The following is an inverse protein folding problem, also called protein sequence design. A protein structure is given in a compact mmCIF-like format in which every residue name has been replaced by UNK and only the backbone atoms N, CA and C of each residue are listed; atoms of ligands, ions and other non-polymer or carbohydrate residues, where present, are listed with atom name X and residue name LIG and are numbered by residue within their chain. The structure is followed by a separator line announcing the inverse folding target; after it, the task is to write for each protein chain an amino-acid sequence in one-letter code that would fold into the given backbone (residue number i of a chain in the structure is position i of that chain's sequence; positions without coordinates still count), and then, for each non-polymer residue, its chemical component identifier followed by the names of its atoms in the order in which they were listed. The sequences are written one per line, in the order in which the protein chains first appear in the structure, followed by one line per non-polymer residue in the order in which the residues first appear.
data_IF_905115180372
#
_entry.id   IF_905115180372
#
_cell.length_a   1.000
_cell.length_b   1.000
_cell.length_c   1.000
_cell.angle_alpha   90.00
_cell.angle_beta   90.00
_cell.angle_gamma   90.00
#
_symmetry.space_group_name_H-M   'P 1'
#
loop_
_entity.id
_entity.type
_entity.pdbx_description
1 polymer ?
#
# COMPACT_ATOMS: atom_id res chain seq x y z
N UNK A 1 24.64 -19.87 -35.19
CA UNK A 1 24.53 -19.44 -33.96
C UNK A 1 24.46 -18.06 -33.55
N UNK A 2 23.25 -17.27 -33.17
CA UNK A 2 22.95 -16.09 -32.68
C UNK A 2 23.39 -15.57 -31.52
N UNK A 3 24.59 -14.35 -32.23
CA UNK A 3 25.58 -13.72 -31.38
C UNK A 3 24.55 -13.59 -29.96
N UNK A 4 25.12 -13.70 -28.70
CA UNK A 4 24.53 -13.71 -27.33
C UNK A 4 24.34 -12.68 -27.02
N UNK A 5 23.42 -11.92 -26.86
CA UNK A 5 23.15 -10.15 -26.49
C UNK A 5 23.26 -10.39 -24.89
N UNK A 6 24.95 -10.30 -24.16
CA UNK A 6 25.23 -10.10 -22.89
C UNK A 6 24.65 -8.96 -22.39
N UNK A 7 24.21 -7.63 -22.80
CA UNK A 7 22.89 -6.39 -22.18
C UNK A 7 21.98 -7.08 -22.11
N UNK A 8 21.34 -7.33 -22.90
CA UNK A 8 20.09 -8.61 -22.56
C UNK A 8 20.43 -9.21 -21.07
N UNK A 9 21.09 -10.26 -21.49
CA UNK A 9 21.15 -11.16 -20.42
C UNK A 9 21.70 -10.92 -18.75
N UNK A 10 22.48 -9.51 -18.66
CA UNK A 10 23.17 -9.37 -17.30
C UNK A 10 21.51 -8.25 -17.08
N UNK A 11 20.84 -7.60 -17.73
CA UNK A 11 19.63 -7.07 -17.32
C UNK A 11 19.03 -8.26 -17.04
N UNK A 12 18.20 -9.59 -17.54
CA UNK A 12 17.66 -10.31 -17.15
C UNK A 12 18.12 -11.16 -15.79
N UNK A 13 19.05 -11.29 -15.36
CA UNK A 13 19.59 -11.92 -14.51
C UNK A 13 19.77 -11.01 -13.41
N UNK A 14 19.93 -9.43 -13.16
CA UNK A 14 19.57 -8.48 -12.51
C UNK A 14 18.57 -9.13 -11.03
N UNK A 15 19.20 -9.25 -9.51
CA UNK A 15 18.47 -9.98 -8.69
C UNK A 15 17.47 -8.53 -8.13
N UNK A 16 17.96 -7.56 -8.24
CA UNK A 16 16.98 -6.68 -7.83
C UNK A 16 15.65 -6.25 -8.82
N UNK A 17 15.75 -6.40 -9.71
CA UNK A 17 14.65 -6.43 -10.79
C UNK A 17 13.17 -7.51 -10.66
N UNK A 18 12.38 -6.56 -10.30
CA UNK A 18 11.04 -7.15 -9.74
C UNK A 18 10.22 -7.85 -11.27
N UNK A 19 9.88 -8.82 -11.33
CA UNK A 19 9.25 -9.37 -13.01
C UNK A 19 7.75 -8.91 -12.43
N UNK A 20 7.43 -8.13 -13.33
CA UNK A 20 6.01 -7.66 -13.77
C UNK A 20 4.85 -8.80 -14.15
N UNK A 21 4.72 -10.04 -13.64
CA UNK A 21 3.75 -11.04 -14.37
C UNK A 21 3.48 -10.86 -15.33
N UNK A 22 2.31 -9.46 -15.72
CA UNK A 22 1.24 -9.09 -16.56
C UNK A 22 2.36 -8.71 -17.72
N UNK A 23 3.37 -8.66 -17.45
CA UNK A 23 4.73 -7.97 -18.91
C UNK A 23 4.69 -9.29 -19.45
N UNK A 24 4.23 -9.79 -20.59
CA UNK A 24 5.49 -11.05 -21.69
C UNK A 24 6.22 -11.24 -21.62
N UNK A 25 7.09 -9.78 -21.16
CA UNK A 25 8.64 -10.00 -21.59
C UNK A 25 8.86 -10.58 -19.94
N UNK A 26 8.71 -10.55 -19.36
CA UNK A 26 9.05 -10.55 -17.99
C UNK A 26 8.48 -12.05 -17.76
N UNK A 27 7.30 -12.88 -17.76
CA UNK A 27 6.52 -13.75 -17.59
C UNK A 27 7.59 -15.04 -18.24
N UNK A 28 7.79 -14.97 -19.12
CA UNK A 28 9.06 -15.89 -19.44
C UNK A 28 10.22 -16.41 -18.40
N UNK A 29 10.30 -15.47 -17.97
CA UNK A 29 11.32 -15.42 -16.41
C UNK A 29 10.69 -16.24 -15.47
N UNK A 30 9.39 -15.51 -15.15
CA UNK A 30 8.79 -16.61 -13.87
C UNK A 30 9.01 -17.63 -13.94
N UNK A 31 9.06 -18.02 -12.60
CA UNK A 31 8.98 -19.73 -12.57
C UNK A 31 8.21 -19.87 -11.18
N UNK A 32 7.04 -20.69 -10.86
CA UNK A 32 5.94 -20.75 -10.02
C UNK A 32 6.75 -21.97 -8.86
N UNK A 33 7.06 -21.67 -7.82
CA UNK A 33 7.98 -21.99 -6.87
C UNK A 33 6.26 -22.60 -5.44
N UNK A 34 4.93 -22.41 -5.94
CA UNK A 34 4.05 -22.82 -4.70
C UNK A 34 4.05 -24.37 -4.52
N UNK A 35 5.00 -25.22 -5.50
CA UNK A 35 4.79 -26.26 -5.22
C UNK A 35 5.52 -27.15 -4.16
N UNK A 36 6.95 -25.93 -4.48
CA UNK A 36 8.28 -26.20 -3.41
C UNK A 36 7.82 -25.63 -1.71
N UNK A 37 7.03 -24.49 -2.31
CA UNK A 37 6.67 -23.84 -0.91
C UNK A 37 5.62 -24.67 -0.15
N UNK A 38 5.16 -25.53 -0.85
CA UNK A 38 3.79 -25.81 -0.15
C UNK A 38 2.57 -25.22 -0.13
N UNK A 39 2.36 -24.32 -0.14
CA UNK A 39 0.99 -23.56 -0.95
C UNK A 39 0.84 -22.10 -1.59
N UNK A 40 0.08 -21.92 -2.57
CA UNK A 40 -0.08 -21.05 -3.48
C UNK A 40 -0.73 -20.13 -2.36
N UNK A 41 0.10 -19.14 -1.87
CA UNK A 41 -0.48 -18.12 -0.99
C UNK A 41 -1.28 -16.94 -1.91
N UNK A 42 -0.70 -16.32 -3.35
CA UNK A 42 -1.77 -15.61 -3.94
C UNK A 42 -3.06 -16.59 -4.17
N UNK A 43 -3.15 -17.54 -4.93
CA UNK A 43 -4.58 -17.83 -4.91
C UNK A 43 -5.30 -17.81 -3.60
N UNK A 44 -4.71 -18.14 -2.56
CA UNK A 44 -5.01 -17.82 -1.03
C UNK A 44 -5.73 -16.68 -0.90
N UNK A 45 -5.30 -15.45 -1.59
CA UNK A 45 -5.65 -14.13 -1.23
C UNK A 45 -6.02 -13.53 -2.31
N UNK A 46 -5.93 -14.22 -3.37
CA UNK A 46 -7.00 -13.84 -4.70
C UNK A 46 -8.37 -14.19 -4.50
N UNK A 47 -8.58 -15.96 -3.94
CA UNK A 47 -9.72 -16.69 -3.46
C UNK A 47 -10.61 -15.43 -1.91
N UNK A 48 -9.47 -14.62 -1.40
CA UNK A 48 -10.44 -14.16 -0.34
C UNK A 48 -10.88 -13.33 -0.86
N UNK A 49 -10.28 -12.55 -1.78
CA UNK A 49 -10.41 -11.32 -2.57
C UNK A 49 -12.38 -11.31 -3.17
N UNK A 50 -12.42 -12.33 -4.16
CA UNK A 50 -12.75 -12.63 -5.05
C UNK A 50 -14.31 -13.07 -4.98
N UNK A 51 -14.17 -14.19 -3.97
CA UNK A 51 -15.14 -15.00 -3.38
C UNK A 51 -15.46 -14.81 -2.05
N UNK A 52 -15.02 -14.96 -0.88
CA UNK A 52 -14.95 -14.82 0.73
C UNK A 52 -15.80 -13.82 1.10
N UNK A 53 -15.10 -12.12 0.73
CA UNK A 53 -15.70 -11.48 0.95
C UNK A 53 -16.74 -11.26 0.38
N UNK A 54 -17.52 -11.17 -0.09
CA UNK A 54 -19.06 -11.30 -0.27
C UNK A 54 -19.51 -9.53 -0.88
N UNK A 55 -18.55 -9.05 -1.74
CA UNK A 55 -18.89 -7.35 -1.91
C UNK A 55 -18.54 -6.30 -0.89
N UNK A 56 -17.59 -6.82 0.04
CA UNK A 56 -17.44 -6.38 1.51
C UNK A 56 -15.98 -5.72 1.42
N UNK A 57 -15.47 -4.78 1.92
CA UNK A 57 -14.00 -4.84 1.88
C UNK A 57 -13.03 -5.87 3.05
N UNK A 58 -12.02 -5.86 2.21
CA UNK A 58 -10.93 -7.38 3.36
C UNK A 58 -9.79 -6.72 2.97
N UNK A 59 -9.12 -6.83 4.60
CA UNK A 59 -7.78 -6.73 5.22
C UNK A 59 -6.98 -7.67 5.05
N UNK A 60 -5.86 -7.87 4.26
CA UNK A 60 -5.20 -8.86 4.48
C UNK A 60 -3.54 -8.48 4.98
N UNK A 61 -3.14 -9.02 5.20
CA UNK A 61 -1.19 -9.33 5.71
C UNK A 61 -1.08 -10.20 4.84
N UNK A 62 0.61 -9.55 4.35
CA UNK A 62 1.50 -10.24 3.59
C UNK A 62 2.86 -10.42 3.94
N UNK A 63 3.44 -11.27 4.25
CA UNK A 63 4.69 -10.93 4.68
C UNK A 63 5.62 -12.21 4.19
N UNK A 64 7.25 -12.17 4.84
CA UNK A 64 8.16 -13.00 4.35
C UNK A 64 9.44 -12.04 3.81
N UNK A 65 10.69 -12.97 3.67
CA UNK A 65 12.03 -11.95 3.86
C UNK A 65 12.37 -11.03 2.93
N UNK A 66 12.78 -9.99 3.20
CA UNK A 66 13.36 -9.16 2.23
C UNK A 66 14.02 -9.98 1.07
N UNK A 67 14.04 -9.86 -0.21
CA UNK A 67 14.29 -10.43 -1.28
C UNK A 67 13.59 -12.06 -1.48
N UNK A 68 12.47 -12.00 -1.05
CA UNK A 68 11.98 -13.67 -1.66
C UNK A 68 11.20 -13.44 -1.79
N UNK A 69 10.80 -12.75 -3.44
CA UNK A 69 10.27 -12.32 -4.51
C UNK A 69 8.42 -12.14 -4.41
N UNK A 70 8.51 -11.15 -2.85
CA UNK A 70 7.06 -11.13 -2.36
C UNK A 70 6.68 -9.97 -3.62
N UNK A 71 7.07 -8.83 -3.98
CA UNK A 71 6.80 -7.96 -4.75
C UNK A 71 6.34 -8.31 -6.41
N UNK A 72 7.11 -9.48 -6.67
CA UNK A 72 6.82 -10.57 -8.05
C UNK A 72 5.26 -11.12 -7.66
N UNK A 73 4.89 -11.66 -6.54
CA UNK A 73 4.03 -12.51 -6.19
C UNK A 73 2.74 -11.41 -5.78
N UNK A 74 3.01 -10.18 -5.21
CA UNK A 74 2.01 -9.08 -5.37
C UNK A 74 1.77 -8.68 -6.95
N UNK A 75 2.44 -8.53 -7.87
CA UNK A 75 2.25 -8.52 -9.26
C UNK A 75 1.80 -9.50 -10.19
N UNK A 76 1.85 -10.58 -9.51
CA UNK A 76 1.10 -11.88 -9.56
C UNK A 76 -0.50 -11.95 -9.18
N UNK A 77 -0.50 -11.50 -8.62
CA UNK A 77 -1.68 -11.28 -7.69
C UNK A 77 -2.74 -10.29 -8.28
N UNK A 78 -2.09 -8.94 -8.69
CA UNK A 78 -2.18 -7.86 -9.37
C UNK A 78 -2.69 -8.00 -11.19
N UNK A 79 -1.71 -8.90 -11.78
CA UNK A 79 -2.65 -9.64 -13.01
C UNK A 79 -3.31 -10.49 -13.01
N UNK A 80 -3.42 -11.35 -11.84
CA UNK A 80 -5.06 -12.23 -11.66
C UNK A 80 -6.47 -11.40 -11.43
N UNK A 81 -6.33 -10.41 -10.47
CA UNK A 81 -6.94 -9.52 -9.98
C UNK A 81 -8.24 -8.54 -11.22
N UNK A 82 -7.41 -8.57 -12.09
CA UNK A 82 -7.23 -7.70 -13.19
C UNK A 82 -8.15 -8.11 -14.08
N UNK A 83 -7.53 -9.30 -14.57
CA UNK A 83 -7.98 -10.10 -14.98
C UNK A 83 -9.72 -10.83 -14.68
N UNK A 84 -9.57 -10.71 -13.59
CA UNK A 84 -11.08 -10.84 -12.84
C UNK A 84 -12.13 -10.11 -12.87
N UNK A 85 -11.75 -8.59 -13.29
CA UNK A 85 -12.47 -7.20 -13.44
C UNK A 85 -12.26 -6.52 -12.51
N UNK A 86 -11.47 -7.00 -11.31
CA UNK A 86 -11.30 -5.48 -10.72
C UNK A 86 -10.06 -4.20 -10.93
N UNK A 87 -10.26 -3.28 -10.40
CA UNK A 87 -9.27 -1.95 -10.35
C UNK A 87 -8.42 -2.12 -9.72
N UNK A 88 -7.39 -2.68 -9.67
CA UNK A 88 -5.82 -2.75 -8.57
C UNK A 88 -4.85 -1.62 -8.59
N UNK A 89 -4.59 -0.82 -7.64
CA UNK A 89 -3.65 0.17 -7.38
C UNK A 89 -2.66 -0.39 -6.73
N UNK A 90 -1.75 -0.90 -7.23
CA UNK A 90 -0.49 -1.00 -6.64
C UNK A 90 0.22 0.42 -6.68
N UNK A 91 1.49 0.24 -5.37
CA UNK A 91 2.51 1.21 -4.96
C UNK A 91 3.50 0.36 -4.15
N UNK A 92 4.64 0.99 -4.08
CA UNK A 92 5.63 1.01 -3.17
C UNK A 92 5.55 1.94 -2.35
N UNK A 93 5.18 1.49 -1.05
CA UNK A 93 5.52 2.60 0.20
C UNK A 93 6.62 3.62 0.10
N UNK A 94 7.41 2.69 -0.36
CA UNK A 94 8.88 3.62 0.18
C UNK A 94 9.45 4.89 -0.69
N UNK A 95 8.60 4.59 -2.33
CA UNK A 95 8.34 5.63 -3.17
C UNK A 95 8.07 7.47 -1.98
N UNK A 96 7.25 6.93 -1.43
CA UNK A 96 5.86 8.31 -0.84
C UNK A 96 6.64 8.59 0.56
N UNK A 97 7.05 7.44 1.60
CA UNK A 97 7.05 7.44 2.97
C UNK A 97 8.43 6.86 3.18
N UNK A 98 9.06 8.01 4.29
CA UNK A 98 9.40 7.79 5.09
C UNK A 98 10.02 6.70 5.68
N UNK A 99 10.68 5.56 5.61
CA UNK A 99 10.91 3.85 6.36
C UNK A 99 11.36 4.13 7.85
N UNK A 100 11.82 5.35 7.90
CA UNK A 100 12.70 5.18 9.14
C UNK A 100 11.77 5.50 10.18
N UNK A 101 10.63 6.26 9.88
CA UNK A 101 9.63 7.63 10.68
C UNK A 101 8.59 7.51 10.11
N UNK A 102 7.78 6.61 9.57
CA UNK A 102 6.51 6.42 8.84
C UNK A 102 5.14 6.25 10.20
N UNK A 103 4.13 7.08 9.75
CA UNK A 103 3.24 7.02 10.33
C UNK A 103 2.14 6.26 10.01
N UNK A 104 0.78 6.37 10.82
CA UNK A 104 -0.40 5.43 10.13
C UNK A 104 -1.08 7.13 9.31
N UNK A 105 -0.92 8.18 9.66
CA UNK A 105 -1.32 9.42 8.95
C UNK A 105 -0.84 9.27 7.76
N UNK A 106 0.73 9.07 7.61
CA UNK A 106 1.39 9.10 6.27
C UNK A 106 0.93 7.89 5.52
N UNK A 107 0.42 6.46 6.35
CA UNK A 107 0.66 5.56 5.04
C UNK A 107 -1.23 5.75 4.84
N UNK A 108 -1.84 6.32 5.25
CA UNK A 108 -3.40 6.43 4.57
C UNK A 108 -3.37 7.82 4.03
N UNK A 109 -2.50 8.88 4.24
CA UNK A 109 -2.29 9.60 2.70
C UNK A 109 -1.47 9.10 1.83
N UNK A 110 -0.43 8.55 1.74
CA UNK A 110 -0.04 7.97 0.67
C UNK A 110 -1.05 6.78 0.10
N UNK A 111 -1.92 6.47 0.62
CA UNK A 111 -3.09 5.58 0.04
C UNK A 111 -4.13 6.56 -0.68
N UNK A 112 -4.24 7.76 -0.26
CA UNK A 112 -5.44 8.55 -0.77
C UNK A 112 -4.37 8.69 -1.80
N UNK A 113 -3.62 9.04 -1.48
CA UNK A 113 -2.76 9.71 -3.47
C UNK A 113 -2.93 8.80 -4.38
N UNK A 114 -2.29 7.66 -4.31
CA UNK A 114 -2.17 6.79 -5.10
C UNK A 114 -3.57 6.24 -5.49
N UNK A 115 -4.49 5.90 -5.22
CA UNK A 115 -5.96 5.94 -5.17
C UNK A 115 -6.54 6.54 -6.18
N UNK A 116 -6.42 8.18 -5.67
CA UNK A 116 -6.66 9.43 -6.44
C UNK A 116 -6.09 9.49 -7.66
N UNK A 117 -4.94 9.56 -7.55
CA UNK A 117 -4.10 9.50 -9.45
C UNK A 117 -4.33 8.38 -10.13
N UNK A 118 -5.05 7.01 -9.32
CA UNK A 118 -5.55 6.03 -10.27
C UNK A 118 -7.23 6.34 -10.78
N UNK A 119 -8.26 6.99 -10.32
CA UNK A 119 -9.22 7.33 -10.48
C UNK A 119 -8.41 9.07 -11.33
N UNK A 120 -8.04 9.12 -11.37
CA UNK A 120 -7.83 10.75 -12.18
C UNK A 120 -7.03 10.08 -13.65
N UNK A 121 -6.69 9.17 -13.71
CA UNK A 121 -6.09 8.57 -14.96
C UNK A 121 -6.98 7.28 -15.83
N UNK A 122 -8.17 7.17 -14.72
CA UNK A 122 -9.26 7.02 -15.43
C UNK A 122 -10.38 7.74 -15.26
N UNK A 123 -10.27 9.22 -16.03
CA UNK A 123 -10.87 9.85 -16.02
C UNK A 123 -12.11 10.26 -14.89
N UNK A 124 -12.35 9.65 -13.71
CA UNK A 124 -13.23 9.53 -12.57
C UNK A 124 -12.45 10.83 -11.55
N UNK A 125 -13.22 12.04 -11.67
CA UNK A 125 -12.97 13.13 -10.96
C UNK A 125 -13.61 13.19 -9.79
N UNK A 126 -12.79 12.70 -8.51
CA UNK A 126 -13.23 12.94 -7.07
C UNK A 126 -13.32 14.12 -6.58
N UNK A 127 -14.03 14.67 -5.69
CA UNK A 127 -14.40 16.23 -5.40
C UNK A 127 -14.08 16.00 -3.25
N UNK A 128 -12.41 15.90 -3.40
CA UNK A 128 -12.69 16.23 -1.96
C UNK A 128 -12.71 17.33 -1.15
N UNK A 129 -14.19 17.06 -0.03
CA UNK A 129 -14.25 18.09 0.46
C UNK A 129 -13.58 18.43 1.53
N UNK A 130 -13.43 17.61 2.62
CA UNK A 130 -12.53 17.53 3.50
C UNK A 130 -10.82 17.73 3.36
N UNK A 131 -10.57 17.01 2.14
CA UNK A 131 -9.12 17.39 2.34
C UNK A 131 -8.74 18.67 1.96
N UNK A 132 -9.26 19.84 0.58
CA UNK A 132 -9.41 20.73 0.47
C UNK A 132 -8.78 21.75 1.76
N UNK A 133 -9.92 21.34 2.79
CA UNK A 133 -9.61 22.15 4.27
C UNK A 133 -8.33 21.51 4.68
N UNK A 134 -8.50 20.81 5.24
CA UNK A 134 -6.81 20.02 5.48
C UNK A 134 -5.64 20.15 5.14
N UNK A 135 -5.45 20.61 3.67
CA UNK A 135 -4.25 20.74 2.96
C UNK A 135 -4.09 22.30 3.05
N UNK A 136 -5.09 22.97 3.32
CA UNK A 136 -4.85 24.58 3.83
C UNK A 136 -4.52 24.57 5.23
N UNK A 137 -5.10 24.00 6.05
CA UNK A 137 -4.72 23.77 7.06
C UNK A 137 -3.00 23.46 7.70
N UNK A 138 -3.05 22.29 6.63
CA UNK A 138 -1.62 21.90 6.51
C UNK A 138 -0.68 23.17 6.08
N UNK A 139 -1.18 23.97 5.19
CA UNK A 139 -0.14 24.62 4.32
C UNK A 139 -0.34 26.03 5.25
N UNK A 140 -0.48 26.76 6.33
CA UNK A 140 -0.88 27.66 7.36
C UNK A 140 0.45 26.69 8.52
N UNK A 141 -0.08 25.49 9.04
CA UNK A 141 1.00 24.81 9.95
C UNK A 141 2.20 24.61 9.75
N UNK A 142 2.50 24.88 8.24
CA UNK A 142 3.74 24.40 8.03
C UNK A 142 4.81 25.31 7.54
N UNK A 143 3.58 26.52 7.66
CA UNK A 143 4.32 28.38 7.43
C UNK A 143 5.02 28.22 5.80
N UNK A 144 4.42 27.28 4.80
CA UNK A 144 4.63 26.85 3.66
C UNK A 144 3.54 27.19 2.53
N UNK A 145 3.35 28.10 1.40
CA UNK A 145 2.68 28.16 0.97
C UNK A 145 2.23 27.11 -0.35
N UNK A 146 1.64 26.63 0.38
CA UNK A 146 0.76 25.44 -1.17
C UNK A 146 -0.23 25.57 -1.61
N UNK A 147 0.10 26.20 -2.72
CA UNK A 147 -0.84 26.73 -3.98
C UNK A 147 -1.33 25.87 -4.31
N UNK A 148 -2.28 25.17 -3.55
CA UNK A 148 -3.91 24.93 -3.82
C UNK A 148 -4.54 25.68 -5.02
N UNK A 149 -4.87 25.15 -6.45
CA UNK A 149 -5.87 25.90 -7.14
C UNK A 149 -7.17 25.67 -6.34
N UNK A 150 -8.13 26.09 -6.63
CA UNK A 150 -9.73 25.24 -6.26
C UNK A 150 -9.92 24.21 -6.98
N UNK A 151 -9.28 23.85 -7.99
CA UNK A 151 -9.52 22.96 -9.05
C UNK A 151 -8.40 21.60 -8.37
N UNK A 152 -7.59 21.93 -7.45
CA UNK A 152 -6.50 21.00 -7.09
C UNK A 152 -7.01 19.49 -6.92
N UNK A 153 -6.73 18.54 -7.71
CA UNK A 153 -7.10 17.26 -7.52
C UNK A 153 -6.23 17.01 -6.35
N UNK A 154 -7.16 15.22 -5.62
CA UNK A 154 -6.45 14.95 -3.66
C UNK A 154 -5.21 14.48 -4.11
N UNK A 155 -4.63 13.74 -5.57
CA UNK A 155 -3.59 13.13 -5.67
C UNK A 155 -2.17 14.22 -5.51
N UNK A 156 -2.59 15.60 -6.17
CA UNK A 156 -1.24 17.17 -6.29
C UNK A 156 -1.76 17.66 -4.92
N UNK A 157 -2.76 17.46 -3.98
CA UNK A 157 -2.40 18.58 -2.71
C UNK A 157 -1.51 17.18 -1.81
N UNK A 158 -1.84 15.76 -1.94
CA UNK A 158 -0.61 15.35 -1.02
C UNK A 158 0.23 15.17 -1.51
N UNK A 159 0.82 14.85 -2.94
CA UNK A 159 1.79 15.04 -3.59
C UNK A 159 2.98 16.50 -3.27
N UNK A 160 2.46 17.13 -2.96
CA UNK A 160 3.35 18.88 -2.52
C UNK A 160 3.51 18.64 -0.94
N UNK A 161 2.41 17.76 -0.48
CA UNK A 161 2.72 17.93 1.48
C UNK A 161 3.55 17.19 1.19
N UNK A 162 3.69 15.62 0.52
CA UNK A 162 5.27 15.16 0.58
C UNK A 162 6.29 15.16 0.14
N UNK A 163 5.93 16.12 -0.81
CA UNK A 163 7.48 16.71 -1.59
C UNK A 163 7.86 17.30 -0.50
N UNK A 164 7.41 18.15 0.06
CA UNK A 164 8.21 19.34 1.09
C UNK A 164 8.34 19.02 2.83
N UNK A 165 7.47 17.58 3.10
CA UNK A 165 8.08 17.29 3.62
C UNK A 165 9.30 16.55 3.81
N UNK A 166 9.33 15.76 2.57
CA UNK A 166 10.43 14.39 2.25
C UNK A 166 11.35 14.69 3.06
N UNK A 167 12.50 15.71 2.65
CA UNK A 167 13.79 16.08 3.20
C UNK A 167 13.91 17.17 4.47
N UNK A 168 12.90 17.10 4.89
CA UNK A 168 12.31 17.47 6.10
C UNK A 168 12.14 17.30 7.65
N UNK A 169 12.73 16.63 8.64
CA UNK A 169 12.70 16.15 9.43
C UNK A 169 11.84 16.73 10.90
N UNK A 170 11.71 18.19 10.65
CA UNK A 170 11.25 18.95 11.32
C UNK A 170 9.60 19.52 10.93
N UNK A 171 9.68 19.80 9.68
CA UNK A 171 8.15 19.53 8.90
C UNK A 171 7.44 18.24 8.92
N UNK A 172 8.12 17.12 8.58
CA UNK A 172 7.86 15.99 9.62
C UNK A 172 6.87 15.53 10.97
N UNK A 173 7.74 16.21 11.72
CA UNK A 173 7.24 16.22 12.86
C UNK A 173 5.99 17.13 13.22
N UNK A 174 5.84 18.21 12.95
CA UNK A 174 4.71 19.61 12.87
C UNK A 174 3.99 18.85 12.12
N UNK A 175 3.80 18.20 10.65
CA UNK A 175 3.06 17.61 10.15
C UNK A 175 2.13 16.26 10.46
N UNK A 176 2.86 15.99 11.22
CA UNK A 176 2.59 14.47 12.70
C UNK A 176 1.83 15.11 13.56
N UNK A 177 2.29 15.95 14.10
CA UNK A 177 1.80 16.53 15.88
C UNK A 177 0.37 17.03 14.96
N UNK A 178 0.27 17.72 13.97
CA UNK A 178 -1.22 18.38 13.00
C UNK A 178 -2.00 17.06 13.14
N UNK A 179 -1.74 15.98 12.29
CA UNK A 179 -2.10 15.19 11.51
C UNK A 179 -2.64 13.90 12.40
N UNK A 180 -1.96 13.32 13.91
CA UNK A 180 -1.96 12.20 14.44
C UNK A 180 -3.44 12.41 15.33
N UNK A 181 -4.10 13.42 15.69
CA UNK A 181 -4.80 13.37 16.54
C UNK A 181 -6.34 13.44 15.64
N UNK A 182 -6.58 13.72 14.26
CA UNK A 182 -7.11 13.76 13.24
C UNK A 182 -7.38 12.32 12.93
N UNK A 183 -6.32 11.47 12.89
CA UNK A 183 -6.45 10.21 12.35
C UNK A 183 -7.53 9.75 12.04
N UNK A 184 -8.69 9.36 12.61
CA UNK A 184 -9.94 9.18 12.41
C UNK A 184 -10.79 9.95 11.45
N UNK A 185 -10.42 10.87 11.84
CA UNK A 185 -11.29 12.06 10.62
C UNK A 185 -10.91 11.96 9.43
N UNK A 186 -9.42 11.52 8.90
CA UNK A 186 -8.81 11.40 7.67
C UNK A 186 -9.35 10.58 7.39
N UNK A 187 -8.97 9.05 8.24
CA UNK A 187 -9.74 7.70 7.55
C UNK A 187 -10.77 7.87 7.22
N UNK A 188 -12.33 8.35 8.15
CA UNK A 188 -13.58 8.56 7.63
C UNK A 188 -13.96 9.63 6.21
N UNK A 189 -12.80 10.48 5.87
CA UNK A 189 -12.90 11.08 4.60
C UNK A 189 -12.40 10.26 3.60
N UNK A 190 -11.23 9.44 3.84
CA UNK A 190 -10.53 8.87 2.98
C UNK A 190 -11.84 8.03 2.34
N UNK A 191 -12.50 7.05 3.15
CA UNK A 191 -13.75 6.09 3.00
C UNK A 191 -14.51 7.02 2.06
N UNK A 192 -15.39 8.19 2.96
CA UNK A 192 -16.64 8.73 2.54
C UNK A 192 -16.48 8.99 0.97
N UNK A 193 -15.21 10.25 1.09
CA UNK A 193 -15.21 10.98 -0.37
C UNK A 193 -14.05 9.97 -1.03
N UNK A 194 -13.69 9.34 -1.13
CA UNK A 194 -12.43 8.87 -1.94
C UNK A 194 -12.67 7.41 -2.42
N UNK A 195 -13.02 6.30 -1.19
CA UNK A 195 -13.14 5.31 -2.00
C UNK A 195 -14.42 4.66 -1.94
N UNK A 196 -15.36 5.00 -1.45
CA UNK A 196 -17.05 4.98 -1.51
C UNK A 196 -17.34 5.43 -3.24
N UNK A 197 -17.05 6.56 -3.12
CA UNK A 197 -17.11 7.19 -4.78
C UNK A 197 -16.32 6.16 -5.60
N UNK A 198 -14.77 6.28 -5.73
CA UNK A 198 -14.16 5.40 -6.58
C UNK A 198 -14.88 3.60 -6.72
N UNK A 199 -15.56 3.15 -5.85
CA UNK A 199 -15.96 2.23 -5.92
C UNK A 199 -17.44 1.95 -6.47
N UNK A 200 -18.03 2.70 -6.55
CA UNK A 200 -19.41 3.21 -7.09
C UNK A 200 -19.44 3.71 -8.94
N UNK A 201 -18.15 4.49 -9.25
CA UNK A 201 -17.79 4.43 -10.36
C UNK A 201 -17.27 3.43 -11.27
N UNK A 202 -16.17 2.80 -10.47
CA UNK A 202 -15.77 1.89 -10.48
C UNK A 202 -16.88 0.61 -11.27
N UNK A 203 -17.93 0.39 -10.22
CA UNK A 203 -18.68 -0.34 -10.64
C UNK A 203 -19.58 -0.02 -12.31
N UNK A 204 -19.87 1.42 -12.05
CA UNK A 204 -20.37 1.65 -13.54
C UNK A 204 -19.93 1.68 -14.45
N UNK A 205 -18.61 0.85 -14.27
CA UNK A 205 -17.41 1.11 -15.24
C UNK A 205 -17.45 -0.28 -15.42
N UNK A 206 -18.28 -1.40 -15.32
CA UNK A 206 -18.45 -2.85 -15.12
C UNK A 206 -17.02 -3.33 -14.54
N UNK A 207 -16.35 -2.99 -13.43
CA UNK A 207 -15.30 -3.51 -12.47
C UNK A 207 -16.41 -3.79 -11.31
N UNK A 208 -15.66 -4.60 -10.90
CA UNK A 208 -15.77 -5.20 -9.41
C UNK A 208 -15.87 -4.74 -7.82
N UNK A 209 -14.53 -3.73 -7.81
CA UNK A 209 -14.57 -3.31 -7.28
C UNK A 209 -12.81 -2.61 -6.95
N UNK A 210 -12.61 -1.91 -5.97
CA UNK A 210 -10.91 -1.45 -5.73
C UNK A 210 -10.32 -2.27 -5.38
N UNK A 211 -9.28 -2.69 -5.39
CA UNK A 211 -8.12 -3.41 -4.67
C UNK A 211 -6.75 -2.31 -4.42
N UNK A 212 -5.81 -2.43 -3.37
CA UNK A 212 -5.08 -1.28 -3.20
C UNK A 212 -4.07 -2.32 -2.46
N UNK A 213 -3.02 -2.53 -3.05
CA UNK A 213 -1.65 -3.33 -2.46
C UNK A 213 -1.23 -2.41 -2.51
N UNK A 214 0.00 -2.58 -1.06
CA UNK A 214 0.64 -1.72 -0.61
C UNK A 214 2.08 -2.50 -0.28
N UNK A 215 3.28 -2.47 -0.99
CA UNK A 215 4.30 -3.33 -0.88
C UNK A 215 5.46 -2.65 -0.51
N UNK A 216 6.01 -3.00 -0.01
CA UNK A 216 7.50 -2.47 0.62
C UNK A 216 7.39 -1.88 2.16
N UNK A 217 6.13 -2.12 3.23
CA UNK A 217 5.82 -1.65 4.38
C UNK A 217 6.46 -2.65 5.06
N UNK A 218 7.16 -3.96 5.08
CA UNK A 218 7.75 -5.00 5.30
C UNK A 218 8.87 -4.27 5.42
N UNK A 219 9.71 -3.14 4.93
CA UNK A 219 10.84 -2.11 4.85
C UNK A 219 11.07 -1.06 6.31
N UNK A 220 9.98 -1.12 6.64
CA UNK A 220 10.39 -0.01 8.17
C UNK A 220 11.17 -0.11 8.91
N UNK A 221 12.03 0.54 9.33
CA UNK A 221 12.70 0.51 10.24
C UNK A 221 12.46 0.32 11.51
N UNK A 222 13.02 -1.44 12.01
CA UNK A 222 12.57 -2.30 13.20
C UNK A 222 13.36 -1.75 14.42
N UNK A 223 14.08 -0.77 14.33
CA UNK A 223 14.96 -0.58 15.41
C UNK A 223 14.04 -0.22 16.59
N UNK A 224 14.49 -0.45 17.91
CA UNK A 224 13.70 0.03 19.01
C UNK A 224 13.93 1.74 19.51
N UNK A 225 12.25 2.04 19.14
CA UNK A 225 12.40 3.59 19.97
C UNK A 225 12.49 3.77 20.76
N UNK A 226 12.45 4.81 21.16
CA UNK A 226 12.56 5.79 22.93
C UNK A 226 11.10 5.29 24.24
N UNK A 227 10.42 5.19 23.36
CA UNK A 227 9.10 4.36 24.23
C UNK A 227 9.35 2.56 24.17
N UNK A 228 10.32 1.71 23.84
CA UNK A 228 10.04 1.01 24.36
C UNK A 228 9.49 -0.17 23.22
N UNK A 229 8.62 -0.08 22.24
CA UNK A 229 8.14 -0.61 21.06
C UNK A 229 8.95 -0.44 19.59
N UNK A 230 8.96 -1.35 18.75
CA UNK A 230 9.35 -0.95 17.13
C UNK A 230 8.33 -0.42 16.53
N UNK A 231 8.86 0.51 15.41
CA UNK A 231 7.79 1.23 14.55
C UNK A 231 6.96 -0.08 13.88
N UNK A 232 7.38 -1.38 13.31
CA UNK A 232 6.20 -2.20 13.21
C UNK A 232 5.34 -2.83 14.41
N UNK A 233 5.63 -2.46 15.35
CA UNK A 233 4.40 -3.27 16.22
C UNK A 233 3.91 -1.56 16.50
N UNK A 234 4.09 -0.71 16.56
CA UNK A 234 3.49 0.76 16.91
C UNK A 234 2.32 0.49 15.83
N UNK A 235 2.79 0.55 14.24
CA UNK A 235 2.06 0.40 13.06
C UNK A 235 0.55 -0.48 12.87
N UNK A 236 1.32 -1.79 13.14
CA UNK A 236 0.19 -3.01 13.15
C UNK A 236 -0.13 -3.25 14.77
N UNK A 237 0.07 -3.16 15.50
CA UNK A 237 -0.10 -3.90 17.02
C UNK A 237 -1.06 -2.90 17.48
N UNK A 238 -0.44 -1.90 17.86
CA UNK A 238 -0.92 -0.37 18.62
C UNK A 238 -2.18 0.28 17.94
N UNK A 239 -1.95 0.71 16.65
CA UNK A 239 -2.74 1.22 15.78
C UNK A 239 -3.09 0.53 14.39
N UNK A 240 -2.92 -0.94 14.38
CA UNK A 240 -3.66 -1.75 13.02
C UNK A 240 -4.74 -1.64 12.89
N UNK A 241 -5.36 -1.16 13.64
CA UNK A 241 -7.11 -0.80 13.44
C UNK A 241 -7.78 0.45 13.09
N UNK A 242 -6.61 1.33 12.43
CA UNK A 242 -6.88 2.09 11.59
C UNK A 242 -6.81 1.95 9.98
N UNK A 243 -5.31 0.81 10.17
CA UNK A 243 -5.43 0.43 8.58
C UNK A 243 -6.30 -0.71 8.28
N UNK A 244 -7.06 -1.09 9.15
CA UNK A 244 -7.65 -2.49 8.69
C UNK A 244 -8.95 -1.83 8.41
N UNK A 245 -9.72 -0.51 8.90
CA UNK A 245 -10.70 0.37 8.35
C UNK A 245 -11.02 1.16 7.02
N UNK A 246 -10.14 0.39 6.21
CA UNK A 246 -10.37 1.15 4.85
C UNK A 246 -11.67 0.24 4.39
N UNK A 247 -12.67 1.10 3.23
CA UNK A 247 -13.53 0.67 2.64
C UNK A 247 -13.26 0.72 1.35
N UNK A 248 -12.28 -0.45 1.14
CA UNK A 248 -11.67 -1.19 0.18
C UNK A 248 -11.24 -2.78 0.19
N UNK A 249 -11.00 -3.33 -0.72
CA UNK A 249 -9.98 -4.89 -0.23
C UNK A 249 -8.23 -3.94 -0.34
N UNK A 250 -7.60 -4.29 0.53
CA UNK A 250 -6.30 -4.08 1.00
C UNK A 250 -5.54 -5.01 1.56
N UNK A 251 -4.18 -5.37 0.38
CA UNK A 251 -3.36 -6.03 1.02
C UNK A 251 -2.22 -4.95 1.21
N UNK A 252 -1.35 -5.74 2.68
CA UNK A 252 -0.30 -4.98 3.08
C UNK A 252 0.77 -5.70 3.32
N UNK A 253 2.11 -5.46 2.60
CA UNK A 253 3.34 -6.19 3.32
C UNK A 253 3.14 -5.35 4.36
N UNK A 254 3.74 -6.56 5.34
CA UNK A 254 4.44 -6.10 7.05
C UNK A 254 5.32 -6.93 7.22
N UNK A 255 6.67 -6.43 7.90
CA UNK A 255 7.83 -6.72 8.39
C UNK A 255 7.52 -8.54 9.34
N UNK A 256 8.42 -9.22 8.80
CA UNK A 256 8.39 -10.80 9.08
C UNK A 256 8.74 -10.50 10.50
N UNK A 257 9.42 -9.86 10.95
CA UNK A 257 9.90 -9.46 12.58
C UNK A 257 8.11 -9.70 13.43
N UNK A 258 7.56 -9.44 12.94
CA UNK A 258 5.94 -8.96 13.58
C UNK A 258 5.02 -10.35 14.00
N UNK A 259 6.22 -11.57 13.20
CA UNK A 259 5.95 -13.01 12.90
C UNK A 259 5.94 -14.03 13.94
N UNK A 260 7.53 -12.94 14.96
CA UNK A 260 8.23 -13.59 16.20
C UNK A 260 7.81 -12.69 17.32
N UNK A 261 7.12 -11.53 17.34
CA UNK A 261 7.18 -10.71 18.50
C UNK A 261 5.71 -11.04 19.25
N UNK A 262 5.94 -11.14 20.62
CA UNK A 262 4.91 -11.86 22.11
C UNK A 262 3.39 -10.73 21.34
N UNK A 263 3.81 -10.04 20.58
CA UNK A 263 2.07 -9.26 20.34
C UNK A 263 1.83 -10.26 19.16
N UNK A 264 2.13 -11.02 18.61
CA UNK A 264 1.47 -12.03 17.46
C UNK A 264 0.03 -12.09 17.12
N UNK A 265 -0.37 -12.24 18.65
CA UNK A 265 -2.01 -12.73 18.92
C UNK A 265 -2.79 -11.55 19.09
N UNK A 266 -2.32 -10.52 19.14
CA UNK A 266 -2.81 -9.12 19.39
C UNK A 266 -2.96 -8.75 17.76
N UNK A 267 -1.77 -8.48 16.93
CA UNK A 267 -1.96 -8.12 15.33
C UNK A 267 -2.85 -9.08 14.70
N UNK A 268 -2.75 -10.50 15.07
CA UNK A 268 -3.96 -11.49 14.40
C UNK A 268 -5.62 -10.72 14.88
N UNK A 269 -5.58 -10.84 16.18
CA UNK A 269 -7.22 -10.29 16.64
C UNK A 269 -7.31 -9.00 16.33
N UNK A 270 -6.74 -7.75 15.90
CA UNK A 270 -6.52 -6.77 15.36
C UNK A 270 -7.62 -6.22 14.06
N UNK A 271 -6.81 -7.31 13.39
CA UNK A 271 -7.20 -7.37 11.84
C UNK A 271 -7.82 -8.19 11.31
N UNK A 272 -8.11 -9.27 12.21
CA UNK A 272 -9.31 -10.42 12.27
C UNK A 272 -8.63 -11.74 11.00
N UNK A 273 -7.06 -11.40 10.77
CA UNK A 273 -6.97 -12.68 9.95
C UNK A 273 -5.06 -12.95 10.45
N UNK A 274 -4.88 -14.46 10.09
CA UNK A 274 -3.71 -14.42 10.02
C UNK A 274 -2.53 -13.71 8.96
N UNK A 275 -1.73 -13.22 9.02
CA UNK A 275 -0.61 -12.61 8.37
C UNK A 275 -0.31 -14.15 7.34
N UNK A 276 -0.01 -14.04 6.21
CA UNK A 276 0.29 -15.00 4.97
C UNK A 276 1.88 -14.63 4.85
N UNK A 277 2.54 -16.15 5.07
CA UNK A 277 3.64 -15.98 5.15
C UNK A 277 4.26 -16.13 3.83
N UNK A 278 5.29 -15.75 3.01
CA UNK A 278 6.22 -16.30 1.66
C UNK A 278 7.08 -17.00 2.01
N UNK A 279 7.28 -18.35 2.15
CA UNK A 279 8.61 -18.57 2.74
C UNK A 279 9.44 -17.89 0.98
N UNK A 280 10.64 -18.77 2.21
CA UNK A 280 11.89 -18.60 1.06
C UNK A 280 12.10 -20.12 0.25
N UNK A 281 12.31 -19.85 -1.05
CA UNK A 281 12.38 -21.24 -1.74
C UNK A 281 14.09 -21.94 -0.70
N UNK A 282 13.81 -23.17 -0.47
CA UNK A 282 14.46 -23.98 0.18
C UNK A 282 15.63 -24.40 -0.92
#
# INVERSE_FOLDING_TARGET
MSELDLIKFYKACNPSKTLIVGNPEDQQYYIDFASVRGSDIIRKLERTITLLSENQPSCQLFTGHIGCGKSTELFRLKDKLEKQGYHVVYFESSEDLDMGDVDISDILLAIARQVSESMEQTKIKIKPGYFQKLFTEVSEVLQTPIELSTEAELSVGIAKITAKTKNSPKLRSQLRQYLEPRTSTILESINQELLERANIELKRRDKKGLVVIVDNLDRVDNSPKSWGRTQPEYLFVDRGEQLKKLNCHVVYTIPLTLMFSNDYGRLSSRFGVKPKILPMVP
#
